data_IF_179541852451
#
_entry.id   IF_179541852451
#
_cell.length_a   1.000
_cell.length_b   1.000
_cell.length_c   1.000
_cell.angle_alpha   90.00
_cell.angle_beta   90.00
_cell.angle_gamma   90.00
#
_symmetry.space_group_name_H-M   'P 1'
#
loop_
_entity.id
_entity.type
_entity.pdbx_description
1 polymer ?
#
# COMPACT_ATOMS: atom_id res chain seq x y z
N UNK A 1 -1.30 14.83 20.52
CA UNK A 1 -1.09 15.01 19.61
C UNK A 1 0.30 14.38 18.42
N UNK A 2 1.29 13.54 18.65
CA UNK A 2 1.91 12.60 18.06
C UNK A 2 0.97 11.54 17.38
N UNK A 3 0.44 10.95 18.21
CA UNK A 3 0.00 9.40 18.06
C UNK A 3 -1.45 9.83 17.00
N UNK A 4 -2.40 11.22 16.82
CA UNK A 4 -2.96 11.39 15.99
C UNK A 4 -2.49 11.65 14.70
N UNK A 5 -1.31 12.37 14.04
CA UNK A 5 -0.77 12.43 12.94
C UNK A 5 -0.64 10.82 12.28
N UNK A 6 0.39 9.82 13.05
CA UNK A 6 0.34 8.62 13.06
C UNK A 6 -0.81 8.07 12.52
N UNK A 7 -1.84 7.54 13.28
CA UNK A 7 -3.39 7.24 12.98
C UNK A 7 -3.56 7.71 11.12
N UNK A 8 -3.65 9.39 11.03
CA UNK A 8 -4.33 9.85 10.13
C UNK A 8 -3.14 9.36 8.95
N UNK A 9 -1.88 9.12 8.78
CA UNK A 9 -1.00 8.85 8.41
C UNK A 9 -1.04 7.20 7.81
N UNK A 10 -1.91 6.31 8.76
CA UNK A 10 -1.88 5.01 8.45
C UNK A 10 -2.99 4.74 8.15
N UNK A 11 -4.48 5.55 8.14
CA UNK A 11 -5.34 5.55 7.40
C UNK A 11 -5.55 5.88 6.16
N UNK A 12 -4.66 6.92 5.64
CA UNK A 12 -4.51 7.83 4.28
C UNK A 12 -3.84 6.45 3.65
N UNK A 13 -2.60 5.78 4.27
CA UNK A 13 -1.84 5.07 3.59
C UNK A 13 -2.29 3.95 3.07
N UNK A 14 -3.21 3.17 4.36
CA UNK A 14 -4.86 2.02 4.42
C UNK A 14 -5.75 2.07 2.88
N UNK A 15 -6.27 3.46 3.33
CA UNK A 15 -6.90 3.69 2.17
C UNK A 15 -6.45 3.59 0.56
N UNK A 16 -5.37 4.30 0.29
CA UNK A 16 -4.78 4.59 -0.81
C UNK A 16 -3.98 2.64 -1.22
N UNK A 17 -3.77 1.81 -0.42
CA UNK A 17 -3.63 0.33 -0.48
C UNK A 17 -4.42 -0.28 -0.76
N UNK A 18 -5.58 0.25 -0.34
CA UNK A 18 -7.15 -0.49 -0.65
C UNK A 18 -7.51 0.06 -1.95
N UNK A 19 -7.18 0.77 -2.43
CA UNK A 19 -7.95 1.60 -3.82
C UNK A 19 -6.69 0.98 -4.47
N UNK A 20 -5.71 0.80 -5.09
CA UNK A 20 -5.07 -0.27 -5.52
C UNK A 20 -5.55 -1.26 -5.66
N UNK A 21 -5.66 -2.40 -4.28
CA UNK A 21 -6.04 -3.29 -3.99
C UNK A 21 -7.30 -3.78 -5.19
N UNK A 22 -7.99 -2.72 -5.07
CA UNK A 22 -9.44 -2.89 -5.39
C UNK A 22 -9.13 -2.42 -7.05
N UNK A 23 -8.65 -1.68 -7.58
CA UNK A 23 -8.31 -1.31 -8.82
C UNK A 23 -7.43 -2.83 -9.81
N UNK A 24 -6.50 -3.80 -8.80
CA UNK A 24 -5.87 -4.91 -9.05
C UNK A 24 -7.57 -5.93 -9.72
N UNK A 25 -8.30 -5.54 -8.13
CA UNK A 25 -9.29 -6.95 -8.58
C UNK A 25 -10.31 -6.76 -9.68
N UNK A 26 -10.34 -5.34 -10.00
CA UNK A 26 -11.15 -4.69 -10.94
C UNK A 26 -10.38 -5.22 -12.32
N UNK A 27 -9.33 -5.29 -12.49
CA UNK A 27 -8.50 -5.55 -13.69
C UNK A 27 -8.60 -7.00 -14.08
N UNK A 28 -8.43 -8.13 -12.78
CA UNK A 28 -8.66 -9.00 -12.94
C UNK A 28 -9.79 -9.26 -13.11
N UNK A 29 -10.95 -9.03 -12.78
CA UNK A 29 -12.38 -9.03 -13.42
C UNK A 29 -12.85 -8.38 -14.74
N UNK A 30 -12.02 -7.48 -15.07
CA UNK A 30 -12.68 -7.35 -16.48
C UNK A 30 -11.76 -7.91 -17.99
N UNK A 31 -11.29 -9.49 -17.74
CA UNK A 31 -10.79 -9.88 -18.39
C UNK A 31 -9.41 -10.03 -18.65
N UNK A 32 -8.78 -9.39 -18.33
CA UNK A 32 -7.21 -9.56 -18.83
C UNK A 32 -6.69 -10.71 -18.20
N UNK A 33 -7.66 -11.37 -17.23
CA UNK A 33 -7.28 -12.65 -16.22
C UNK A 33 -5.88 -12.66 -15.76
N UNK A 34 -5.54 -11.36 -15.15
CA UNK A 34 -3.96 -11.10 -15.06
C UNK A 34 -3.81 -12.53 -14.07
N UNK A 35 -4.50 -12.36 -13.09
CA UNK A 35 -3.93 -13.65 -11.75
C UNK A 35 -4.00 -14.89 -12.70
N UNK A 36 -4.61 -15.40 -13.71
CA UNK A 36 -4.39 -16.66 -14.16
C UNK A 36 -3.35 -16.53 -15.52
N UNK A 37 -3.08 -15.42 -15.72
CA UNK A 37 -1.89 -14.60 -17.23
C UNK A 37 -0.70 -14.53 -16.32
N UNK A 38 -0.42 -14.16 -14.96
CA UNK A 38 0.82 -14.37 -14.33
C UNK A 38 1.09 -15.93 -13.70
N UNK A 39 -0.43 -16.59 -13.32
CA UNK A 39 0.19 -17.81 -12.63
C UNK A 39 0.16 -19.28 -13.87
N UNK A 40 -0.54 -18.69 -14.93
CA UNK A 40 0.30 -20.04 -16.04
C UNK A 40 1.35 -19.54 -16.74
N UNK A 41 1.94 -18.35 -16.67
CA UNK A 41 3.07 -17.84 -17.44
C UNK A 41 4.21 -18.03 -16.49
N UNK A 42 4.22 -17.44 -15.37
CA UNK A 42 5.24 -17.36 -14.20
C UNK A 42 4.81 -18.49 -12.97
N UNK A 43 4.22 -19.17 -12.57
CA UNK A 43 3.76 -20.27 -12.12
C UNK A 43 3.92 -19.29 -10.56
N UNK A 44 4.81 -19.73 -9.65
CA UNK A 44 4.88 -19.63 -8.16
C UNK A 44 5.71 -17.96 -7.76
N UNK A 45 6.38 -17.05 -9.10
CA UNK A 45 6.11 -15.46 -9.04
C UNK A 45 4.86 -15.26 -9.33
N UNK A 46 4.01 -16.03 -9.88
CA UNK A 46 1.96 -15.13 -10.40
C UNK A 46 1.66 -15.53 -9.34
N UNK A 47 1.83 -16.26 -8.01
CA UNK A 47 0.92 -16.30 -6.80
C UNK A 47 1.33 -15.20 -5.57
N UNK A 48 3.41 -15.20 -6.07
CA UNK A 48 3.75 -14.38 -4.75
C UNK A 48 3.18 -12.76 -5.05
N UNK A 49 3.12 -12.50 -6.20
CA UNK A 49 2.75 -11.06 -6.69
C UNK A 49 1.22 -10.90 -6.47
N UNK A 50 0.44 -11.81 -6.49
CA UNK A 50 -0.81 -11.72 -6.16
C UNK A 50 -1.28 -11.43 -4.81
N UNK A 51 -0.01 -12.45 -3.58
CA UNK A 51 -0.53 -11.99 -2.21
C UNK A 51 0.08 -10.54 -2.35
N UNK A 52 1.03 -10.54 -2.26
CA UNK A 52 1.77 -9.19 -2.22
C UNK A 52 0.51 -8.00 -2.59
N UNK A 53 0.13 -8.23 -4.18
CA UNK A 53 -0.72 -6.97 -3.82
C UNK A 53 -2.61 -7.06 -3.00
N UNK A 54 -2.75 -8.58 -2.72
CA UNK A 54 -3.34 -8.76 -1.48
C UNK A 54 -2.70 -8.13 -0.24
N UNK A 55 -2.08 -8.38 -0.36
CA UNK A 55 -1.22 -7.36 1.60
C UNK A 55 -0.69 -5.71 1.30
N UNK A 56 -0.85 -5.63 -0.54
CA UNK A 56 -0.75 -4.11 -0.33
C UNK A 56 -1.05 -2.90 0.62
N UNK A 57 -2.62 -3.27 1.05
CA UNK A 57 -3.59 -2.39 1.97
C UNK A 57 -2.59 -2.40 3.55
N UNK A 58 -1.82 -3.54 3.92
CA UNK A 58 -1.05 -3.67 5.01
C UNK A 58 -0.38 -2.73 4.94
N UNK A 59 0.82 -2.82 3.67
CA UNK A 59 2.13 -2.77 2.85
C UNK A 59 1.95 -1.24 3.16
N UNK A 60 0.79 -0.15 2.75
CA UNK A 60 0.22 0.73 1.98
C UNK A 60 -0.17 1.66 3.54
N UNK A 61 -0.58 0.97 4.76
CA UNK A 61 -0.86 1.73 5.79
C UNK A 61 0.49 1.62 6.61
N UNK A 62 1.68 0.38 6.21
CA UNK A 62 2.91 0.94 7.28
C UNK A 62 3.66 2.27 6.84
N UNK A 63 3.96 1.94 5.00
CA UNK A 63 4.36 3.05 4.33
C UNK A 63 3.88 4.54 4.78
N UNK A 64 2.57 4.64 5.15
CA UNK A 64 2.15 6.04 5.55
C UNK A 64 2.13 6.30 6.70
N UNK A 65 2.60 5.34 7.98
CA UNK A 65 2.89 5.65 8.94
C UNK A 65 4.32 5.84 9.03
N UNK A 66 4.74 5.44 8.41
CA UNK A 66 6.89 5.51 7.83
C UNK A 66 6.79 7.16 7.61
N UNK A 67 6.13 6.92 6.27
CA UNK A 67 6.17 8.76 5.48
C UNK A 67 5.16 9.82 6.58
N UNK A 68 4.44 9.57 7.67
CA UNK A 68 4.40 10.75 8.26
C UNK A 68 5.20 10.40 9.11
N UNK A 69 6.15 9.65 9.86
CA UNK A 69 6.81 9.99 10.80
C UNK A 69 8.39 10.08 10.44
N UNK A 70 8.85 10.16 8.72
CA UNK A 70 10.06 10.64 8.43
C UNK A 70 9.62 12.24 8.02
N UNK A 71 8.46 12.34 7.64
CA UNK A 71 7.96 14.28 7.33
C UNK A 71 7.63 14.60 8.71
N UNK A 72 7.07 14.68 9.53
CA UNK A 72 6.75 15.10 10.81
C UNK A 72 8.42 15.13 12.08
N UNK A 73 9.24 14.68 11.68
CA UNK A 73 10.84 14.25 12.51
C UNK A 73 11.50 15.42 11.72
N UNK A 74 11.27 15.43 10.17
CA UNK A 74 11.85 16.77 9.61
C UNK A 74 11.21 17.98 9.90
N UNK A 75 10.09 18.08 10.40
CA UNK A 75 9.21 19.54 10.24
C UNK A 75 9.84 20.24 11.89
N UNK A 76 10.08 19.02 12.66
CA UNK A 76 10.46 19.67 14.41
C UNK A 76 12.05 19.86 14.13
N UNK A 77 12.46 19.17 13.17
CA UNK A 77 14.14 19.87 13.09
C UNK A 77 14.30 20.94 11.86
N UNK A 78 13.77 21.49 11.49
CA UNK A 78 13.23 23.18 10.90
C UNK A 78 12.82 24.15 11.21
N UNK A 79 11.94 23.96 12.46
CA UNK A 79 11.17 24.71 13.25
C UNK A 79 12.16 25.35 14.34
N UNK A 80 13.71 24.75 14.44
CA UNK A 80 14.27 25.43 15.68
C UNK A 80 15.41 25.94 14.81
N UNK A 81 15.09 26.83 13.78
CA UNK A 81 16.30 27.84 13.29
C UNK A 81 15.37 29.30 12.95
#
# INVERSE_FOLDING_TARGET
MKYVYYGFGAFIGFICGMGINLIFYWLDQSGVKFANYLITNFGFIGKYILELINALPIIGAALGIILINLLFNRDMKEGDR
#
